data_IF_131096859237
#
_entry.id   IF_131096859237
#
_cell.length_a   1.000
_cell.length_b   1.000
_cell.length_c   1.000
_cell.angle_alpha   90.00
_cell.angle_beta   90.00
_cell.angle_gamma   90.00
#
_symmetry.space_group_name_H-M   'P 1'
#
loop_
_entity.id
_entity.type
_entity.pdbx_description
1 polymer ?
#
# COMPACT_ATOMS: atom_id res chain seq x y z
N UNK A 1 23.14 -35.72 59.93
CA UNK A 1 22.29 -36.41 59.15
C UNK A 1 21.44 -35.55 58.87
N UNK A 2 21.38 -35.92 58.33
CA UNK A 2 19.83 -35.32 57.12
C UNK A 2 18.50 -36.45 57.31
N UNK A 3 17.69 -36.97 56.69
CA UNK A 3 16.68 -35.30 56.10
C UNK A 3 14.79 -35.30 57.17
N UNK A 4 14.56 -34.42 56.80
CA UNK A 4 13.44 -34.87 56.28
C UNK A 4 12.38 -32.97 56.14
N UNK A 5 11.58 -33.21 54.44
CA UNK A 5 10.18 -32.89 54.18
C UNK A 5 9.34 -31.58 54.00
N UNK A 6 9.97 -30.83 53.71
CA UNK A 6 8.67 -30.45 52.26
C UNK A 6 7.51 -30.19 53.31
N UNK A 7 6.49 -28.86 53.02
CA UNK A 7 5.70 -28.14 52.89
C UNK A 7 4.95 -26.74 52.16
N UNK A 8 4.28 -26.34 51.46
CA UNK A 8 3.51 -24.98 51.12
C UNK A 8 4.25 -23.66 51.02
N UNK A 9 4.59 -23.51 49.52
CA UNK A 9 4.47 -22.06 48.83
C UNK A 9 2.51 -21.64 48.88
N UNK A 10 2.99 -20.32 49.12
CA UNK A 10 1.89 -19.39 48.89
C UNK A 10 1.29 -18.40 49.14
N UNK A 11 2.00 -17.62 49.51
CA UNK A 11 1.22 -16.40 50.77
C UNK A 11 0.92 -14.95 49.62
N UNK A 12 -0.41 -15.29 49.43
CA UNK A 12 -0.88 -14.25 49.44
C UNK A 12 -0.84 -12.57 49.89
N UNK A 13 -0.44 -12.11 48.79
CA UNK A 13 -0.28 -10.44 49.01
C UNK A 13 -1.28 -10.08 47.61
N UNK A 14 -2.63 -9.17 48.30
CA UNK A 14 -3.47 -8.45 47.43
C UNK A 14 -3.15 -7.27 47.72
N UNK A 15 -2.92 -6.61 47.34
CA UNK A 15 -2.41 -4.94 46.83
C UNK A 15 -3.57 -4.44 46.18
N UNK A 16 -4.63 -4.04 47.27
CA UNK A 16 -5.74 -2.85 46.12
C UNK A 16 -5.26 -1.94 45.79
N UNK A 17 -5.37 -1.29 44.97
CA UNK A 17 -5.82 -0.10 44.42
C UNK A 17 -6.83 0.11 43.32
N UNK A 18 -8.15 0.34 43.79
CA UNK A 18 -9.10 0.61 43.23
C UNK A 18 -8.48 2.09 42.14
N UNK A 19 -9.09 2.16 40.83
CA UNK A 19 -8.90 3.99 39.86
C UNK A 19 -9.81 3.15 38.71
N UNK A 20 -11.01 3.94 38.61
CA UNK A 20 -12.00 3.65 37.14
C UNK A 20 -11.46 5.08 36.29
N UNK A 21 -11.14 4.29 35.40
CA UNK A 21 -11.56 4.95 34.05
C UNK A 21 -12.23 4.50 32.73
N UNK A 22 -13.61 5.31 33.23
CA UNK A 22 -14.52 4.74 32.20
C UNK A 22 -14.35 5.74 30.69
N UNK A 23 -13.63 4.73 29.83
CA UNK A 23 -13.01 5.36 28.35
C UNK A 23 -14.57 5.01 27.66
N UNK A 24 -15.50 5.88 27.34
CA UNK A 24 -16.22 5.59 26.56
C UNK A 24 -15.90 5.55 25.04
N UNK A 25 -16.04 4.28 24.66
CA UNK A 25 -16.50 3.92 23.19
C UNK A 25 -17.24 4.99 22.16
N UNK A 26 -16.38 5.46 21.97
CA UNK A 26 -16.96 6.65 20.37
C UNK A 26 -17.00 5.56 19.88
N UNK A 27 -17.66 5.23 18.70
CA UNK A 27 -17.70 4.45 17.67
C UNK A 27 -17.10 5.43 16.50
N UNK A 28 -15.47 4.54 16.38
CA UNK A 28 -14.92 5.09 15.06
C UNK A 28 -15.65 5.48 13.70
N UNK A 29 -15.38 6.39 13.77
CA UNK A 29 -16.15 7.26 12.65
C UNK A 29 -15.21 6.18 11.45
N UNK A 30 -15.66 5.64 11.08
CA UNK A 30 -15.82 5.08 9.58
C UNK A 30 -15.69 6.10 8.43
N UNK A 31 -14.38 6.89 8.47
CA UNK A 31 -15.22 7.79 7.00
C UNK A 31 -14.86 6.83 5.92
N UNK A 32 -16.35 6.21 5.77
CA UNK A 32 -16.56 5.87 4.66
C UNK A 32 -16.92 6.92 3.39
N UNK A 33 -16.01 7.62 2.84
CA UNK A 33 -15.63 8.12 1.60
C UNK A 33 -16.68 7.88 1.07
N UNK A 34 -17.69 8.31 0.73
CA UNK A 34 -18.39 8.10 -0.04
C UNK A 34 -17.48 8.33 -1.98
N UNK A 35 -16.94 6.95 -2.31
CA UNK A 35 -16.34 7.53 -3.59
C UNK A 35 -17.35 6.89 -4.50
N UNK A 36 -16.94 7.75 -5.24
CA UNK A 36 -17.64 8.61 -7.07
C UNK A 36 -17.86 6.45 -7.61
N UNK A 37 -18.80 6.54 -8.19
CA UNK A 37 -18.44 4.75 -8.19
C UNK A 37 -17.15 4.71 -9.54
N UNK A 38 -16.36 3.83 -8.66
CA UNK A 38 -15.13 3.52 -9.13
C UNK A 38 -14.83 2.77 -10.14
N UNK A 39 -14.43 3.50 -11.40
CA UNK A 39 -14.19 2.75 -12.76
C UNK A 39 -13.75 1.56 -12.56
N UNK A 40 -13.58 0.43 -13.22
CA UNK A 40 -12.83 -1.01 -13.51
C UNK A 40 -11.76 -0.13 -12.94
N UNK A 41 -10.94 0.49 -13.80
CA UNK A 41 -9.51 0.92 -13.82
C UNK A 41 -8.93 1.40 -12.42
N UNK A 42 -10.39 2.63 -11.87
CA UNK A 42 -9.91 2.85 -10.16
C UNK A 42 -9.93 1.52 -9.05
N UNK A 43 -10.72 0.76 -9.22
CA UNK A 43 -10.77 -0.55 -8.48
C UNK A 43 -9.39 -0.98 -8.65
N UNK A 44 -9.28 -1.40 -9.87
CA UNK A 44 -7.81 -1.93 -10.12
C UNK A 44 -6.57 -1.20 -9.31
N UNK A 45 -6.39 0.11 -9.65
CA UNK A 45 -5.36 0.79 -9.28
C UNK A 45 -5.68 1.17 -7.14
N UNK A 46 -6.67 1.38 -7.13
CA UNK A 46 -7.03 1.09 -5.42
C UNK A 46 -6.44 -0.28 -4.74
N UNK A 47 -6.67 -1.15 -5.80
CA UNK A 47 -6.44 -2.41 -5.00
C UNK A 47 -4.38 -3.38 -5.04
N UNK A 48 -4.02 -2.23 -6.15
CA UNK A 48 -3.05 -2.46 -6.29
C UNK A 48 -2.05 -1.06 -5.21
N UNK A 49 -2.58 -0.04 -4.80
CA UNK A 49 -2.03 0.72 -3.54
C UNK A 49 -2.36 0.25 -2.26
N UNK A 50 -3.23 -0.68 -2.17
CA UNK A 50 -3.65 -0.92 -0.63
C UNK A 50 -2.52 -2.45 -0.59
N UNK A 51 -2.11 -3.13 -1.71
CA UNK A 51 -1.20 -4.37 -1.52
C UNK A 51 0.08 -3.38 -1.40
N UNK A 52 0.41 -2.59 -2.53
CA UNK A 52 1.33 -1.53 -2.06
C UNK A 52 2.21 -1.11 -0.66
N UNK A 53 1.08 -0.80 -0.03
CA UNK A 53 1.08 -0.28 1.64
C UNK A 53 1.37 -1.07 2.04
N UNK A 54 0.80 -2.13 2.09
CA UNK A 54 0.75 -3.50 2.83
C UNK A 54 2.38 -4.39 2.70
N UNK A 55 2.80 -4.02 1.69
CA UNK A 55 4.16 -4.44 1.07
C UNK A 55 5.26 -3.57 2.28
N UNK A 56 5.31 -2.57 1.48
CA UNK A 56 6.27 -1.40 2.05
C UNK A 56 7.04 -1.84 3.32
N UNK A 57 6.14 -1.97 4.54
CA UNK A 57 7.16 -2.47 6.06
C UNK A 57 7.29 -3.69 6.43
N UNK A 58 7.25 -4.92 4.88
CA UNK A 58 7.63 -5.92 5.28
C UNK A 58 8.81 -6.50 4.60
N UNK A 59 8.78 -5.52 3.32
CA UNK A 59 9.87 -6.00 2.23
C UNK A 59 11.37 -6.35 2.52
N UNK A 60 11.86 -5.68 3.57
CA UNK A 60 13.24 -5.66 4.14
C UNK A 60 13.52 -7.01 4.96
N UNK A 61 12.68 -7.81 5.67
CA UNK A 61 12.29 -8.79 6.51
C UNK A 61 12.46 -10.02 5.32
N UNK A 62 12.74 -10.93 5.52
CA UNK A 62 13.00 -11.56 4.96
C UNK A 62 12.35 -13.21 5.36
N UNK A 63 11.59 -13.27 6.94
CA UNK A 63 10.51 -14.01 7.29
C UNK A 63 9.11 -13.42 6.66
N UNK A 64 8.98 -12.18 6.14
CA UNK A 64 8.33 -11.86 5.44
C UNK A 64 7.96 -11.76 3.96
N UNK A 65 8.85 -13.09 3.41
CA UNK A 65 8.93 -12.97 1.54
C UNK A 65 8.06 -13.93 1.60
N UNK A 66 7.57 -14.70 2.19
CA UNK A 66 6.08 -15.44 1.30
C UNK A 66 5.12 -14.54 1.41
N UNK A 67 4.19 -13.51 2.15
CA UNK A 67 3.46 -12.36 2.14
C UNK A 67 3.67 -11.25 1.71
N UNK A 68 4.74 -11.40 1.24
CA UNK A 68 5.19 -9.95 0.57
C UNK A 68 5.48 -10.80 -0.98
N UNK A 69 5.56 -11.85 -1.24
CA UNK A 69 5.64 -12.35 -2.74
C UNK A 69 3.78 -12.44 -2.86
N UNK A 70 2.63 -12.71 -1.98
CA UNK A 70 1.78 -12.86 -2.90
C UNK A 70 0.82 -11.11 -2.27
N UNK A 71 1.56 -10.25 -1.95
CA UNK A 71 0.98 -8.82 -2.52
C UNK A 71 1.64 -8.57 -3.49
N UNK A 72 3.27 -8.95 -4.22
CA UNK A 72 3.63 -8.24 -5.84
C UNK A 72 2.56 -9.10 -6.52
N UNK A 73 2.58 -10.77 -5.95
CA UNK A 73 1.42 -10.84 -7.42
C UNK A 73 -0.06 -10.90 -7.38
N UNK A 74 -0.84 -9.86 -6.13
CA UNK A 74 -1.81 -8.88 -6.52
C UNK A 74 -1.61 -8.16 -6.94
N UNK A 75 -0.40 -7.52 -6.75
CA UNK A 75 -0.12 -5.95 -7.50
C UNK A 75 -0.03 -6.38 -9.25
N UNK A 76 0.67 -7.50 -9.45
CA UNK A 76 0.92 -7.81 -10.66
C UNK A 76 -0.35 -8.24 -11.36
N UNK A 77 -1.14 -8.70 -10.82
CA UNK A 77 -2.51 -9.23 -11.41
C UNK A 77 -3.50 -7.83 -11.66
N UNK A 78 -3.18 -6.60 -10.99
CA UNK A 78 -4.11 -5.65 -11.51
C UNK A 78 -3.56 -4.77 -11.58
N UNK A 79 -2.23 -4.62 -11.75
CA UNK A 79 -1.60 -4.01 -13.14
C UNK A 79 -1.74 -4.45 -14.35
N UNK A 80 -1.81 -5.58 -15.13
CA UNK A 80 -1.65 -6.55 -16.29
C UNK A 80 -3.04 -6.49 -16.26
N UNK A 81 -4.26 -6.42 -15.72
CA UNK A 81 -5.52 -6.18 -15.68
C UNK A 81 -6.01 -4.99 -15.76
N UNK A 82 -5.07 -3.57 -15.44
CA UNK A 82 -5.28 -2.40 -15.92
C UNK A 82 -4.69 -1.77 -17.59
N UNK A 83 -4.10 -2.82 -17.85
CA UNK A 83 -3.74 -2.58 -19.16
C UNK A 83 -4.95 -2.14 -20.49
N UNK A 84 -6.09 -3.14 -19.74
CA UNK A 84 -7.06 -3.14 -20.25
C UNK A 84 -8.05 -1.65 -20.44
N UNK A 85 -7.24 -1.10 -20.44
CA UNK A 85 -8.35 0.12 -19.46
C UNK A 85 -7.76 1.50 -20.33
N UNK A 86 -8.37 2.64 -20.42
CA UNK A 86 -7.21 4.06 -20.38
C UNK A 86 -7.99 4.83 -19.18
N UNK A 87 -7.37 5.97 -18.83
CA UNK A 87 -7.39 7.07 -17.82
C UNK A 87 -8.49 7.89 -18.00
N UNK A 88 -9.51 7.98 -17.44
CA UNK A 88 -10.20 8.42 -17.51
C UNK A 88 -10.13 10.52 -18.06
N UNK A 89 -8.07 10.69 -17.30
CA UNK A 89 -8.41 12.15 -17.90
C UNK A 89 -7.61 12.02 -19.03
N UNK A 90 -7.92 10.94 -20.19
CA UNK A 90 -7.37 11.13 -21.41
C UNK A 90 -8.81 12.13 -21.78
N UNK A 91 -9.80 12.36 -21.33
CA UNK A 91 -10.82 12.97 -22.09
C UNK A 91 -10.61 14.67 -21.69
N UNK A 92 -9.37 14.64 -21.22
CA UNK A 92 -9.50 16.43 -20.12
C UNK A 92 -8.33 16.69 -21.08
N UNK A 93 -7.71 15.79 -21.72
CA UNK A 93 -6.77 16.47 -22.72
C UNK A 93 -7.44 16.52 -24.31
N UNK A 94 -6.56 17.62 -24.92
CA UNK A 94 -6.74 17.96 -26.20
C UNK A 94 -7.03 16.50 -26.99
N UNK A 95 -7.61 16.60 -28.28
CA UNK A 95 -8.43 15.20 -28.61
C UNK A 95 -6.87 14.83 -29.80
N UNK A 96 -5.99 15.82 -30.06
CA UNK A 96 -5.29 15.36 -30.65
C UNK A 96 -4.13 14.79 -29.73
N UNK A 97 -3.86 14.76 -28.74
CA UNK A 97 -3.12 14.57 -27.46
C UNK A 97 -3.68 13.32 -26.84
N UNK A 98 -5.01 13.08 -27.07
CA UNK A 98 -5.75 11.63 -26.39
C UNK A 98 -4.63 10.39 -27.15
N UNK A 99 -4.39 9.79 -27.90
CA UNK A 99 -3.49 8.97 -28.20
C UNK A 99 -1.92 8.95 -27.92
N UNK A 100 -1.11 9.96 -27.79
CA UNK A 100 -0.23 10.01 -27.04
C UNK A 100 -0.37 10.10 -25.66
N UNK A 101 -1.06 10.55 -24.85
CA UNK A 101 -1.92 10.18 -23.55
C UNK A 101 -2.01 8.84 -23.11
N UNK A 102 -2.63 8.18 -24.13
CA UNK A 102 -3.17 6.69 -23.53
C UNK A 102 -2.02 5.88 -23.54
N UNK A 103 -1.02 5.74 -24.94
CA UNK A 103 0.18 5.29 -25.00
C UNK A 103 0.95 5.60 -24.03
N UNK A 104 1.28 6.67 -23.19
CA UNK A 104 2.09 7.18 -22.32
C UNK A 104 1.56 6.38 -20.99
N UNK A 105 -0.02 5.94 -20.71
CA UNK A 105 -0.41 5.41 -19.43
C UNK A 105 0.46 3.81 -19.91
N UNK A 106 -0.28 3.22 -20.60
CA UNK A 106 0.06 2.11 -21.12
C UNK A 106 1.66 1.66 -20.79
N UNK A 107 2.16 2.16 -21.40
CA UNK A 107 3.91 2.52 -21.19
C UNK A 107 4.24 2.30 -19.42
N UNK A 108 4.31 3.44 -19.35
CA UNK A 108 3.98 3.15 -17.26
C UNK A 108 3.81 2.39 -16.99
N UNK A 109 2.59 1.80 -17.14
CA UNK A 109 1.98 0.52 -16.55
C UNK A 109 2.96 -0.83 -17.07
N UNK A 110 3.00 -0.70 -18.04
CA UNK A 110 4.24 -1.53 -18.39
C UNK A 110 5.27 -1.68 -17.48
N UNK A 111 6.06 -0.52 -17.35
CA UNK A 111 6.97 -0.28 -16.62
C UNK A 111 7.01 -0.28 -15.33
N UNK A 112 5.88 -0.72 -14.49
CA UNK A 112 5.46 -0.82 -13.42
C UNK A 112 5.37 -2.35 -13.24
N UNK A 113 4.54 -2.80 -14.09
CA UNK A 113 4.74 -4.86 -14.23
C UNK A 113 6.04 -4.92 -14.53
N UNK A 114 6.73 -4.65 -15.08
CA UNK A 114 8.65 -5.02 -14.83
C UNK A 114 9.53 -4.65 -13.81
N UNK A 115 8.88 -3.89 -13.15
CA UNK A 115 9.28 -3.74 -11.45
C UNK A 115 9.00 -4.52 -10.75
N UNK A 116 7.43 -4.93 -10.82
CA UNK A 116 6.88 -5.52 -9.65
C UNK A 116 7.75 -7.60 -10.16
N UNK A 117 7.74 -7.90 -11.35
CA UNK A 117 8.47 -9.17 -11.63
C UNK A 117 9.44 -9.07 -11.39
N UNK A 118 10.71 -8.46 -11.64
CA UNK A 118 12.12 -7.99 -10.38
C UNK A 118 11.99 -8.26 -8.99
N UNK A 119 10.72 -7.52 -8.54
CA UNK A 119 10.52 -7.76 -7.18
C UNK A 119 10.49 -9.10 -6.48
N UNK A 120 9.64 -9.47 -7.54
CA UNK A 120 9.02 -11.02 -7.17
C UNK A 120 10.07 -11.85 -6.98
N UNK A 121 11.39 -11.73 -8.33
CA UNK A 121 12.62 -12.20 -8.25
C UNK A 121 13.33 -11.93 -7.29
N UNK A 122 13.33 -10.77 -7.01
CA UNK A 122 14.81 -10.55 -5.60
C UNK A 122 13.69 -11.07 -4.42
N UNK A 123 12.90 -11.13 -4.12
CA UNK A 123 11.59 -12.02 -2.89
C UNK A 123 12.36 -13.42 -2.58
N UNK A 124 11.96 -13.92 -3.87
CA UNK A 124 12.64 -15.15 -4.05
C UNK A 124 13.75 -16.00 -3.74
N UNK A 125 14.78 -15.02 -4.15
CA UNK A 125 15.83 -15.30 -4.31
C UNK A 125 16.13 -14.73 -2.81
N UNK A 126 15.80 -14.03 -1.52
CA UNK A 126 16.26 -13.67 -0.64
C UNK A 126 17.16 -12.39 -0.77
N UNK A 127 16.97 -11.70 -1.61
CA UNK A 127 17.27 -10.21 -1.65
C UNK A 127 16.68 -9.24 -0.98
N UNK A 128 16.52 -9.03 -0.20
CA UNK A 128 15.47 -8.16 0.75
C UNK A 128 15.85 -7.04 0.65
N UNK A 129 17.21 -6.86 0.85
CA UNK A 129 17.75 -5.17 0.50
C UNK A 129 17.61 -4.68 -1.41
N UNK A 130 17.92 -5.64 -2.31
CA UNK A 130 17.83 -5.35 -3.58
C UNK A 130 15.71 -4.89 -3.80
N UNK A 131 14.98 -5.90 -3.20
CA UNK A 131 13.64 -5.85 -3.10
C UNK A 131 13.33 -4.31 -2.29
N UNK A 132 14.27 -3.54 -1.26
CA UNK A 132 13.31 -2.54 -1.12
C UNK A 132 13.95 -2.00 -1.32
N UNK A 133 14.96 -1.37 -2.17
CA UNK A 133 15.37 -0.64 -3.26
C UNK A 133 14.39 -0.24 -4.58
N UNK A 134 14.40 -1.87 -4.93
CA UNK A 134 12.65 -2.05 -6.11
C UNK A 134 11.91 -0.97 -5.26
N UNK A 135 11.04 -1.54 -4.25
CA UNK A 135 9.82 -0.67 -3.92
C UNK A 135 9.88 0.65 -4.02
N UNK A 136 10.79 1.31 -3.50
CA UNK A 136 11.39 2.86 -3.39
C UNK A 136 11.11 3.34 -4.67
N UNK A 137 11.91 2.82 -6.04
CA UNK A 137 11.98 3.03 -7.00
C UNK A 137 9.92 2.54 -7.55
N UNK A 138 9.60 1.82 -7.10
CA UNK A 138 8.02 1.85 -7.82
C UNK A 138 7.32 3.02 -7.12
N UNK A 139 7.57 3.45 -5.79
CA UNK A 139 6.90 4.65 -5.04
C UNK A 139 7.50 5.52 -5.79
N UNK A 140 8.65 5.98 -6.46
CA UNK A 140 8.83 6.98 -7.40
C UNK A 140 8.22 7.58 -8.59
N UNK A 141 7.57 6.09 -9.21
CA UNK A 141 7.13 5.95 -10.46
C UNK A 141 5.78 6.15 -10.36
N UNK A 142 4.82 5.49 -9.13
CA UNK A 142 3.91 5.83 -8.99
C UNK A 142 3.61 7.39 -8.63
N UNK A 143 4.63 8.07 -7.74
CA UNK A 143 4.00 9.37 -8.09
C UNK A 143 4.15 10.21 -9.53
N UNK A 144 5.06 9.72 -9.82
CA UNK A 144 5.44 10.70 -11.12
C UNK A 144 4.39 10.61 -12.60
N UNK A 145 3.57 8.74 -12.75
CA UNK A 145 2.79 8.56 -13.12
C UNK A 145 1.06 9.02 -12.86
N UNK A 146 1.12 9.01 -11.57
CA UNK A 146 -0.22 9.80 -11.23
C UNK A 146 -0.36 11.33 -11.16
N UNK A 147 0.73 12.12 -11.49
CA UNK A 147 0.72 13.44 -11.55
C UNK A 147 0.38 13.44 -12.76
N UNK A 148 0.35 12.60 -13.92
CA UNK A 148 0.09 12.74 -15.46
C UNK A 148 -0.99 12.01 -15.65
N UNK A 149 -1.17 10.79 -15.28
CA UNK A 149 -2.71 10.38 -15.50
C UNK A 149 -3.71 10.04 -14.39
N UNK A 150 -3.63 10.67 -13.32
CA UNK A 150 -4.70 10.59 -12.36
C UNK A 150 -5.27 11.73 -12.41
N UNK A 151 -6.69 11.51 -12.41
CA UNK A 151 -8.10 13.24 -12.01
C UNK A 151 -7.49 13.42 -10.37
N UNK A 152 -7.39 14.42 -10.10
CA UNK A 152 -7.07 14.70 -8.93
C UNK A 152 -8.29 15.59 -7.99
N UNK A 153 -8.78 14.56 -7.71
CA UNK A 153 -9.86 15.12 -6.71
C UNK A 153 -10.16 16.65 -6.22
N UNK A 154 -10.96 17.19 -6.95
CA UNK A 154 -11.39 18.69 -6.23
C UNK A 154 -11.38 19.23 -5.15
N UNK A 155 -10.71 20.35 -4.38
CA UNK A 155 -10.47 20.33 -2.98
C UNK A 155 -8.94 20.11 -2.29
N UNK A 156 -8.17 19.41 -3.21
CA UNK A 156 -6.66 19.15 -3.07
C UNK A 156 -5.13 20.29 -3.63
N UNK A 157 -6.46 21.44 -4.45
CA UNK A 157 -5.66 22.32 -4.53
C UNK A 157 -5.31 23.17 -3.48
N UNK A 158 -4.19 23.51 -3.15
CA UNK A 158 -4.28 24.62 -1.85
C UNK A 158 -2.95 24.88 -0.99
N UNK A 159 -1.54 24.11 -1.92
CA UNK A 159 -0.22 24.76 -1.10
C UNK A 159 0.72 24.99 -2.58
N UNK A 160 1.35 26.35 -2.79
CA UNK A 160 2.29 25.76 -3.50
C UNK A 160 2.02 26.45 -5.19
N UNK A 161 1.53 27.33 -6.02
CA UNK A 161 2.33 28.72 -5.60
C UNK A 161 2.85 29.39 -6.87
N UNK A 162 2.42 30.64 -6.81
CA UNK A 162 2.51 31.91 -8.04
C UNK A 162 4.09 32.18 -8.13
N UNK A 163 5.14 32.07 -8.66
CA UNK A 163 6.18 33.27 -8.52
C UNK A 163 5.47 34.07 -9.72
N UNK A 164 5.79 35.60 -9.18
CA UNK A 164 5.64 36.54 -10.37
C UNK A 164 6.96 36.79 -11.49
#
# INVERSE_FOLDING_TARGET
MSPLLRLHFMKQHYRFMAGAIALALAPLSVHAQEAAPKTPLALRMAQMDTAFRALRPQVADAAKNDSSIKLVTKMETNAKAALAFEPTKKTQVAADSQPAFAEGYQRELKVMVGMLERLNVALKANNNTGAAALVDSMAAQQRASHMVYRIRPAGRGGRGGSPN
#
